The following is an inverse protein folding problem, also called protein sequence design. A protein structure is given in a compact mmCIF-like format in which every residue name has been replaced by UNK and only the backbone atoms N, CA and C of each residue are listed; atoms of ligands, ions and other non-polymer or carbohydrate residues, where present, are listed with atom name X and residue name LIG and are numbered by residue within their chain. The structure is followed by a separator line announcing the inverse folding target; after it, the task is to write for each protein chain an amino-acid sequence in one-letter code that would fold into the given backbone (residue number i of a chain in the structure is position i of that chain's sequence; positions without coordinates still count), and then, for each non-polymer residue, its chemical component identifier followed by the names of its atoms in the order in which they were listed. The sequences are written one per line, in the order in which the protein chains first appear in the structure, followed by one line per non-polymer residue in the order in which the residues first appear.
data_IF_144271958634
#
_entry.id   IF_144271958634
#
_cell.length_a   1.000
_cell.length_b   1.000
_cell.length_c   1.000
_cell.angle_alpha   90.00
_cell.angle_beta   90.00
_cell.angle_gamma   90.00
#
_symmetry.space_group_name_H-M   'P 1'
#
loop_
_entity.id
_entity.type
_entity.pdbx_description
1 polymer ?
#
# COMPACT_ATOMS: atom_id res chain seq x y z
N UNK A 1 -14.45 1.61 4.48
CA UNK A 1 -13.05 1.30 5.40
C UNK A 1 -11.46 1.58 4.06
N UNK A 2 -11.65 0.66 3.28
CA UNK A 2 -10.54 0.81 2.32
C UNK A 2 -10.26 1.95 1.70
N UNK A 3 -11.58 2.98 1.09
CA UNK A 3 -11.20 4.16 0.96
C UNK A 3 -10.56 4.85 2.00
N UNK A 4 -10.43 4.89 3.61
CA UNK A 4 -10.22 5.46 4.37
C UNK A 4 -8.73 5.41 4.51
N UNK A 5 -8.35 4.13 4.22
CA UNK A 5 -6.73 3.74 4.31
C UNK A 5 -6.26 4.00 2.70
N UNK A 6 -6.89 4.17 1.33
CA UNK A 6 -6.10 5.03 0.36
C UNK A 6 -6.10 6.21 0.83
N UNK A 7 -7.02 6.96 1.40
CA UNK A 7 -6.43 8.40 1.54
C UNK A 7 -5.33 8.50 2.65
N UNK A 8 -4.94 7.45 3.36
CA UNK A 8 -3.90 7.75 4.08
C UNK A 8 -3.09 7.58 3.16
N UNK A 9 -2.83 6.69 2.33
CA UNK A 9 -1.67 6.38 0.99
C UNK A 9 -1.29 7.96 0.59
N UNK A 10 -2.32 8.26 0.28
CA UNK A 10 -2.46 9.27 -0.90
C UNK A 10 -2.00 10.54 -0.21
N UNK A 11 -2.17 10.89 1.18
CA UNK A 11 -1.39 11.77 1.80
C UNK A 11 -0.20 11.77 2.04
N UNK A 12 0.29 10.41 1.71
CA UNK A 12 1.56 10.73 2.19
C UNK A 12 2.61 10.66 0.79
N UNK A 13 2.14 11.30 -0.06
CA UNK A 13 2.49 11.75 -1.36
C UNK A 13 2.68 13.73 -0.75
N UNK A 14 2.11 13.86 -0.13
CA UNK A 14 2.69 15.40 0.81
C UNK A 14 3.67 15.28 1.82
N UNK A 15 4.10 14.02 1.50
CA UNK A 15 5.56 14.00 2.95
C UNK A 15 6.85 13.33 1.43
N UNK A 16 6.59 13.58 0.34
CA UNK A 16 7.31 13.04 -0.83
C UNK A 16 7.10 11.36 -1.52
N UNK A 17 6.08 10.59 -0.52
CA UNK A 17 6.27 9.62 -0.83
C UNK A 17 5.64 9.52 -2.67
N UNK A 18 6.12 8.60 -3.32
CA UNK A 18 5.53 7.86 -4.85
C UNK A 18 5.13 6.54 -4.46
N UNK A 19 4.12 6.40 -4.89
CA UNK A 19 3.05 5.29 -4.76
C UNK A 19 3.23 4.58 -6.45
N UNK A 20 3.47 3.10 -6.23
CA UNK A 20 3.77 2.29 -7.57
C UNK A 20 2.59 1.74 -7.96
N UNK A 21 1.95 0.61 -6.78
CA UNK A 21 1.60 -0.08 -6.89
C UNK A 21 0.61 -0.03 -5.33
N UNK A 22 -0.22 -0.60 -5.30
CA UNK A 22 -1.21 -1.01 -4.13
C UNK A 22 -2.56 -2.43 -4.41
N UNK A 23 -2.75 -2.52 -2.98
CA UNK A 23 -3.95 -3.40 -2.82
C UNK A 23 -4.38 -3.49 -1.42
N UNK A 24 -5.74 -2.95 -1.50
CA UNK A 24 -6.21 -3.06 -0.07
C UNK A 24 -7.07 -4.33 0.02
N UNK A 25 -6.68 -5.17 0.93
CA UNK A 25 -7.90 -6.56 1.14
C UNK A 25 -8.46 -6.20 2.32
N UNK A 26 -9.72 -7.02 2.53
CA UNK A 26 -10.53 -6.96 3.98
C UNK A 26 -9.56 -6.85 4.91
N UNK A 27 -8.58 -7.73 5.00
CA UNK A 27 -7.40 -8.30 6.45
C UNK A 27 -5.95 -7.60 6.26
N UNK A 28 -5.84 -7.09 5.23
CA UNK A 28 -4.38 -6.50 4.84
C UNK A 28 -4.20 -5.42 3.87
N UNK A 29 -2.99 -5.08 3.80
CA UNK A 29 -2.37 -4.47 2.60
C UNK A 29 -1.35 -4.44 2.04
N UNK A 30 -1.16 -4.02 0.42
CA UNK A 30 0.33 -4.42 0.31
C UNK A 30 0.18 -3.16 -0.42
N UNK A 31 1.76 -2.33 -0.52
CA UNK A 31 1.99 -1.09 -1.12
C UNK A 31 3.62 -1.47 -1.34
N UNK A 32 3.60 -0.62 -2.81
CA UNK A 32 4.98 -0.62 -3.55
C UNK A 32 5.36 1.03 -3.73
N UNK A 33 5.90 1.24 -2.94
CA UNK A 33 6.45 2.93 -2.67
C UNK A 33 8.14 3.14 -2.87
N UNK A 34 8.29 4.43 -3.30
CA UNK A 34 9.32 5.27 -2.87
C UNK A 34 9.46 5.96 -1.53
N UNK A 35 9.98 5.40 -0.62
CA UNK A 35 10.06 7.00 0.29
C UNK A 35 11.50 7.72 0.19
N UNK A 36 11.34 8.56 0.24
CA UNK A 36 12.59 9.71 0.14
C UNK A 36 13.16 9.18 1.83
N UNK A 37 14.46 9.86 1.63
CA UNK A 37 15.67 9.73 2.80
C UNK A 37 14.93 10.66 3.77
N UNK A 38 14.33 11.37 3.78
CA UNK A 38 14.29 12.21 4.86
C UNK A 38 13.01 11.38 5.77
N UNK A 39 12.40 10.36 5.33
CA UNK A 39 11.39 10.00 5.95
C UNK A 39 12.01 8.18 5.59
N UNK A 40 11.85 7.60 7.00
CA UNK A 40 12.29 6.27 6.63
C UNK A 40 11.16 5.70 6.33
N UNK A 41 11.41 4.05 5.95
CA UNK A 41 10.27 3.09 5.44
C UNK A 41 9.00 3.26 6.88
N UNK A 42 10.29 2.48 8.37
CA UNK A 42 9.72 2.53 9.41
C UNK A 42 8.76 4.01 9.60
N UNK A 43 9.10 4.63 9.43
CA UNK A 43 8.37 6.04 9.76
C UNK A 43 7.31 5.80 8.75
N UNK A 44 7.29 6.00 7.93
CA UNK A 44 6.27 5.29 6.56
C UNK A 44 4.96 4.50 6.58
N UNK A 45 5.16 3.00 7.43
CA UNK A 45 4.97 2.39 8.00
C UNK A 45 4.05 2.79 9.27
N UNK A 46 4.69 3.53 10.28
CA UNK A 46 4.08 4.20 11.25
C UNK A 46 2.78 5.22 10.66
N UNK A 47 3.09 6.12 9.83
CA UNK A 47 1.97 7.18 9.91
C UNK A 47 1.03 6.11 8.71
N UNK A 48 1.18 5.15 8.10
CA UNK A 48 -0.19 4.73 7.21
C UNK A 48 -0.96 3.89 8.49
N UNK A 49 -0.17 2.90 9.10
CA UNK A 49 -0.72 2.23 10.44
C UNK A 49 -1.53 2.88 11.34
N UNK A 50 -1.06 4.18 12.01
CA UNK A 50 -1.72 4.82 12.86
C UNK A 50 -2.20 6.17 12.17
N UNK A 51 -2.10 6.74 10.91
CA UNK A 51 -3.00 7.66 10.46
C UNK A 51 -4.16 6.59 10.16
N UNK A 52 -4.37 5.67 9.89
CA UNK A 52 -5.67 4.97 9.37
C UNK A 52 -6.54 4.54 10.69
N UNK A 53 -5.72 4.21 11.62
CA UNK A 53 -6.02 3.67 12.96
C UNK A 53 -6.53 4.75 13.82
N UNK A 54 -5.87 5.95 14.22
CA UNK A 54 -6.59 7.41 14.01
C UNK A 54 -8.36 7.63 13.85
N UNK A 55 -7.92 7.50 12.24
CA UNK A 55 -8.73 8.14 11.58
C UNK A 55 -10.30 7.05 11.59
N UNK A 56 -10.05 5.88 12.04
CA UNK A 56 -10.83 4.97 11.89
C UNK A 56 -11.50 4.81 13.22
N UNK A 57 -11.20 5.38 13.55
CA UNK A 57 -11.27 5.36 15.68
C UNK A 57 -12.38 6.51 15.88
N UNK A 58 -11.83 8.14 15.11
CA UNK A 58 -12.74 9.01 15.10
C UNK A 58 -13.73 8.65 14.24
N UNK A 59 -13.77 8.62 12.70
CA UNK A 59 -14.69 8.62 11.34
C UNK A 59 -15.65 7.37 11.90
N UNK A 60 -15.22 6.10 11.79
CA UNK A 60 -16.11 4.80 11.91
C UNK A 60 -16.64 4.46 13.04
N UNK A 61 -15.50 5.20 14.20
CA UNK A 61 -16.40 4.47 15.49
C UNK A 61 -15.33 2.67 16.17
N UNK A 62 -14.38 2.88 15.24
CA UNK A 62 -14.06 1.45 15.61
C UNK A 62 -13.15 1.72 17.18
N UNK A 63 -13.12 0.61 18.08
CA UNK A 63 -12.52 0.51 19.29
C UNK A 63 -12.00 -0.69 19.55
N UNK A 64 -10.86 -0.53 20.18
CA UNK A 64 -9.29 -1.67 20.30
C UNK A 64 -8.40 -1.32 18.92
N UNK A 65 -7.72 -2.09 18.95
CA UNK A 65 -6.45 -2.49 17.78
C UNK A 65 -7.28 -2.12 16.40
N UNK A 66 -6.95 -1.73 15.56
CA UNK A 66 -7.43 -1.47 14.28
C UNK A 66 -6.57 -2.78 13.60
N UNK A 67 -4.77 -2.98 13.46
CA UNK A 67 -4.31 -3.57 12.92
C UNK A 67 -3.49 -4.70 14.20
N UNK A 68 -2.83 -5.61 13.60
CA UNK A 68 -2.05 -6.70 14.81
C UNK A 68 -0.73 -5.69 14.49
N UNK A 69 -0.01 -6.14 15.25
CA UNK A 69 1.23 -5.22 15.57
C UNK A 69 2.66 -5.24 14.17
N UNK A 70 3.36 -4.96 14.28
CA UNK A 70 4.42 -5.11 13.04
C UNK A 70 3.88 -5.19 11.52
N UNK A 71 4.72 -5.43 10.41
CA UNK A 71 4.74 -4.91 9.09
C UNK A 71 5.89 -5.94 8.79
N UNK A 72 6.05 -6.03 7.36
CA UNK A 72 6.76 -6.75 6.53
C UNK A 72 7.30 -5.61 5.57
N UNK A 73 8.76 -5.55 5.32
CA UNK A 73 9.24 -4.64 4.67
C UNK A 73 10.49 -5.09 3.91
N UNK A 74 10.29 -5.08 2.32
CA UNK A 74 11.35 -5.41 1.21
C UNK A 74 11.72 -4.45 0.35
N UNK A 75 13.32 -4.10 0.87
CA UNK A 75 13.94 -3.11 -0.26
C UNK A 75 13.63 -3.94 -1.56
N UNK A 76 12.86 -3.38 -2.98
CA UNK A 76 13.57 -3.91 -4.20
C UNK A 76 14.57 -3.65 -4.95
N UNK A 77 15.55 -4.85 -5.39
CA UNK A 77 16.79 -4.36 -5.49
C UNK A 77 17.11 -4.81 -7.26
N UNK A 78 15.94 -5.09 -8.32
CA UNK A 78 16.41 -5.95 -9.35
C UNK A 78 15.05 -5.29 -10.24
N UNK A 79 15.23 -5.72 -11.29
CA UNK A 79 14.46 -5.47 -12.19
C UNK A 79 13.48 -6.29 -11.93
N UNK A 80 13.81 -7.57 -11.50
CA UNK A 80 12.83 -9.05 -11.87
C UNK A 80 12.06 -9.06 -10.59
N UNK A 81 12.64 -8.85 -9.67
CA UNK A 81 12.15 -8.45 -8.28
C UNK A 81 10.73 -7.51 -8.44
N UNK A 82 11.12 -6.30 -8.84
CA UNK A 82 10.46 -5.75 -9.28
C UNK A 82 8.87 -5.94 -9.92
N UNK A 83 8.98 -6.61 -10.83
CA UNK A 83 7.92 -7.40 -11.61
C UNK A 83 7.34 -8.55 -11.05
N UNK A 84 7.77 -9.54 -10.43
CA UNK A 84 7.39 -10.30 -9.39
C UNK A 84 6.23 -9.24 -7.85
N UNK A 85 6.96 -8.59 -7.58
CA UNK A 85 6.09 -7.58 -6.72
C UNK A 85 4.94 -6.69 -7.67
N UNK A 86 5.18 -6.31 -8.91
CA UNK A 86 3.84 -5.84 -9.30
C UNK A 86 2.90 -6.68 -9.58
N UNK A 87 3.35 -7.88 -9.99
CA UNK A 87 2.58 -8.81 -10.31
C UNK A 87 1.75 -9.46 -9.04
N UNK A 88 2.68 -9.96 -8.01
CA UNK A 88 1.66 -10.46 -6.49
C UNK A 88 1.16 -9.59 -6.34
N UNK A 89 1.22 -7.86 -6.45
CA UNK A 89 0.41 -7.06 -5.37
C UNK A 89 -1.05 -6.91 -6.78
N UNK A 90 -0.87 -7.30 -7.99
CA UNK A 90 -1.92 -7.22 -8.75
C UNK A 90 -3.05 -8.37 -8.75
N UNK A 91 -2.21 -9.57 -8.67
CA UNK A 91 -3.00 -10.65 -9.02
C UNK A 91 -3.08 -11.17 -7.70
N UNK A 92 -3.12 -10.13 -6.02
CA UNK A 92 -3.32 -10.78 -5.21
C UNK A 92 -4.90 -11.26 -5.37
N UNK A 93 -5.83 -10.20 -5.45
CA UNK A 93 -7.29 -10.19 -4.78
C UNK A 93 -7.91 -11.47 -6.23
N UNK A 94 -7.13 -11.39 -7.29
CA UNK A 94 -8.09 -12.75 -7.45
C UNK A 94 -7.20 -14.25 -7.28
N UNK A 95 -5.97 -14.34 -6.61
CA UNK A 95 -5.71 -15.29 -6.11
C UNK A 95 -6.41 -15.86 -4.82
N UNK A 96 -7.18 -14.61 -4.04
CA UNK A 96 -8.11 -15.05 -3.13
C UNK A 96 -9.86 -14.91 -3.36
N UNK A 97 -9.95 -15.25 -4.50
CA UNK A 97 -11.16 -15.31 -5.05
C UNK A 97 -12.41 -14.01 -4.69
N UNK A 98 -11.70 -12.77 -4.96
CA UNK A 98 -11.84 -11.32 -4.58
C UNK A 98 -12.67 -11.15 -5.77
N UNK A 99 -11.66 -11.06 -6.73
CA UNK A 99 -12.04 -10.70 -8.09
C UNK A 99 -12.27 -11.85 -9.07
N UNK A 100 -12.01 -11.50 -10.92
CA UNK A 100 -11.85 -12.86 -11.52
C UNK A 100 -10.62 -12.34 -12.29
N UNK A 101 -10.84 -10.92 -12.47
CA UNK A 101 -9.56 -9.73 -12.89
C UNK A 101 -9.20 -9.28 -12.23
N UNK A 102 -7.71 -8.94 -12.33
CA UNK A 102 -6.99 -8.01 -10.98
C UNK A 102 -7.69 -6.56 -11.52
N UNK A 103 -8.01 -5.72 -12.38
CA UNK A 103 -8.60 -4.86 -12.87
C UNK A 103 -9.79 -4.30 -12.21
N UNK A 104 -10.79 -5.68 -12.39
CA UNK A 104 -12.07 -5.50 -11.58
C UNK A 104 -11.99 -5.28 -10.24
N UNK A 105 -10.97 -5.27 -9.25
CA UNK A 105 -10.91 -5.24 -8.04
C UNK A 105 -10.92 -3.74 -7.62
N UNK A 106 -11.96 -3.31 -6.90
CA UNK A 106 -11.47 -2.08 -6.78
C UNK A 106 -11.06 -1.20 -5.66
N UNK A 107 -9.97 -1.73 -4.71
CA UNK A 107 -9.20 -1.34 -3.92
C UNK A 107 -7.76 -1.39 -4.71
N UNK A 108 -7.32 -1.40 -5.72
CA UNK A 108 -5.98 -1.94 -6.46
C UNK A 108 -5.78 -1.31 -7.72
N UNK A 109 -4.51 -0.83 -7.57
CA UNK A 109 -3.96 -0.08 -8.43
C UNK A 109 -4.13 -0.39 -10.13
N UNK A 110 -4.21 -1.99 -9.90
CA UNK A 110 -4.71 -2.47 -11.52
C UNK A 110 -6.11 -1.96 -12.10
N UNK A 111 -6.61 -1.02 -10.93
CA UNK A 111 -8.12 -0.29 -11.53
C UNK A 111 -7.69 0.45 -11.87
N UNK A 112 -8.48 1.03 -13.16
CA UNK A 112 -7.95 2.45 -14.07
C UNK A 112 -8.20 4.03 -13.20
N UNK A 113 -9.12 3.39 -12.38
CA UNK A 113 -9.46 5.04 -11.66
C UNK A 113 -8.30 5.40 -10.77
N UNK A 114 -7.71 4.52 -10.32
CA UNK A 114 -6.37 5.15 -9.46
C UNK A 114 -5.11 5.44 -10.10
N UNK A 115 -4.43 6.64 -10.01
CA UNK A 115 -3.55 7.06 -10.76
C UNK A 115 -1.70 7.17 -10.33
N UNK A 116 -1.25 5.99 -10.28
CA UNK A 116 -0.02 5.74 -9.85
C UNK A 116 1.03 6.44 -10.24
N UNK A 117 1.82 6.55 -9.31
CA UNK A 117 3.44 7.24 -9.79
C UNK A 117 4.10 6.44 -10.23
N UNK A 118 4.58 6.75 -11.78
CA UNK A 118 6.32 5.82 -11.96
C UNK A 118 7.38 5.83 -11.42
N UNK A 119 7.84 4.68 -11.55
CA UNK A 119 9.47 4.59 -10.71
C UNK A 119 10.23 4.95 -11.78
N UNK A 120 11.45 5.97 -11.09
CA UNK A 120 12.52 6.46 -11.94
C UNK A 120 13.64 5.05 -12.06
N UNK A 121 14.31 4.77 -13.30
CA UNK A 121 15.56 3.69 -12.90
C UNK A 121 16.22 3.84 -12.13
N UNK A 122 16.61 4.81 -11.37
CA UNK A 122 17.97 5.18 -10.51
C UNK A 122 16.90 5.32 -9.06
N UNK A 123 16.10 5.29 -8.95
CA UNK A 123 14.99 5.27 -7.83
C UNK A 123 14.66 3.77 -7.15
N UNK A 124 14.83 3.73 -5.64
CA UNK A 124 14.54 2.12 -4.57
C UNK A 124 13.18 2.56 -4.32
N UNK A 125 12.87 1.36 -4.65
CA UNK A 125 10.75 1.05 -4.12
C UNK A 125 11.38 0.01 -2.63
N UNK A 126 10.12 0.26 -2.17
CA UNK A 126 10.45 -0.75 -0.79
C UNK A 126 8.72 -1.06 -0.74
N UNK A 127 8.82 -2.61 -0.65
CA UNK A 127 7.61 -3.40 -0.55
C UNK A 127 7.34 -3.44 0.14
N UNK A 128 5.97 -2.66 1.05
CA UNK A 128 5.39 -3.28 2.32
C UNK A 128 4.00 -3.79 2.82
N UNK A 129 4.03 -4.50 3.27
CA UNK A 129 2.58 -5.23 4.37
C UNK A 129 2.75 -5.14 5.72
N UNK A 130 0.84 -5.09 5.10
CA UNK A 130 0.27 -5.12 6.84
C UNK A 130 0.40 -6.22 7.09
N UNK A 131 0.97 -7.36 8.53
CA UNK A 131 0.61 -8.43 9.05
C UNK A 131 -0.67 -8.40 9.30
#
# INVERSE_FOLDING_TARGET
MAGLLFDVFAKSRDRGVLLHEFVIMPEHFHVLATVPEQLTVERFAQLIKGGFSFRAKRELGFTGEVWSQGYYDRRVRTDEELQSIRHYIRQNPVARDLAQRAEEYPWSSANSRFRMDDLAPEAKASFISSL
#
